data_IF_161576085942
#
_entry.id   IF_161576085942
#
_cell.length_a   1.000
_cell.length_b   1.000
_cell.length_c   1.000
_cell.angle_alpha   90.00
_cell.angle_beta   90.00
_cell.angle_gamma   90.00
#
_symmetry.space_group_name_H-M   'P 1'
#
loop_
_entity.id
_entity.type
_entity.pdbx_description
1 polymer ?
#
# COMPACT_ATOMS: atom_id res chain seq x y z
N UNK A 1 5.22 -0.83 43.28
CA UNK A 1 3.83 -0.81 42.94
C UNK A 1 4.01 -2.79 43.12
N UNK A 2 3.49 -2.92 44.57
CA UNK A 2 3.29 -4.79 44.55
C UNK A 2 2.08 -4.96 44.13
N UNK A 3 2.32 -6.08 43.11
CA UNK A 3 1.12 -6.75 42.38
C UNK A 3 0.49 -7.96 43.14
N UNK A 4 -0.88 -8.08 43.65
CA UNK A 4 -1.60 -9.09 44.43
C UNK A 4 -1.57 -10.35 43.98
N UNK A 5 -0.75 -10.90 43.07
CA UNK A 5 -0.92 -12.24 42.72
C UNK A 5 -1.66 -13.44 43.24
N UNK A 6 -2.17 -13.65 44.43
CA UNK A 6 -3.29 -13.78 44.99
C UNK A 6 -4.97 -13.85 44.60
N UNK A 7 -5.32 -12.20 44.67
CA UNK A 7 -6.03 -11.97 44.20
C UNK A 7 -6.63 -11.79 42.83
N UNK A 8 -4.92 -11.72 41.89
CA UNK A 8 -5.22 -12.30 40.17
C UNK A 8 -5.12 -13.19 39.88
N UNK A 9 -4.83 -14.81 41.04
CA UNK A 9 -5.01 -16.14 40.59
C UNK A 9 -6.83 -16.54 40.56
N UNK A 10 -6.88 -15.97 42.08
CA UNK A 10 -8.80 -15.69 42.58
C UNK A 10 -9.20 -15.59 41.75
N UNK A 11 -9.15 -14.36 40.97
CA UNK A 11 -10.05 -13.60 40.01
C UNK A 11 -10.14 -14.47 38.81
N UNK A 12 -8.92 -15.27 37.56
CA UNK A 12 -8.77 -15.49 36.85
C UNK A 12 -9.38 -16.91 36.78
N UNK A 13 -9.29 -17.68 37.99
CA UNK A 13 -10.04 -18.85 38.40
C UNK A 13 -11.48 -18.40 38.68
N UNK A 14 -12.24 -17.75 38.72
CA UNK A 14 -13.71 -17.35 38.61
C UNK A 14 -13.91 -16.90 37.47
N UNK A 15 -12.87 -16.38 36.22
CA UNK A 15 -13.28 -16.17 34.76
C UNK A 15 -13.42 -17.31 34.34
N UNK A 16 -12.53 -18.27 34.32
CA UNK A 16 -12.96 -19.84 33.92
C UNK A 16 -14.13 -20.42 34.54
N UNK A 17 -14.62 -20.35 35.96
CA UNK A 17 -15.74 -20.89 35.84
C UNK A 17 -17.07 -20.57 35.94
N UNK A 18 -17.03 -18.84 35.32
CA UNK A 18 -18.49 -18.08 35.21
C UNK A 18 -17.98 -16.70 34.22
N UNK A 19 -17.84 -17.24 32.74
CA UNK A 19 -17.38 -16.40 31.86
C UNK A 19 -17.95 -14.75 31.72
N UNK A 20 -18.35 -14.36 32.83
CA UNK A 20 -19.51 -13.54 33.29
C UNK A 20 -18.84 -12.15 32.65
N UNK A 21 -19.01 -11.03 31.60
CA UNK A 21 -18.48 -9.63 31.82
C UNK A 21 -18.02 -9.31 33.39
N UNK A 22 -18.81 -9.59 34.20
CA UNK A 22 -18.49 -8.90 35.60
C UNK A 22 -17.17 -9.17 36.12
N UNK A 23 -16.79 -10.74 35.57
CA UNK A 23 -15.68 -11.74 36.01
C UNK A 23 -14.44 -11.07 35.62
N UNK A 24 -14.59 -10.71 34.27
CA UNK A 24 -13.41 -10.42 33.44
C UNK A 24 -13.37 -8.70 33.84
N UNK A 25 -14.27 -8.48 33.86
CA UNK A 25 -13.76 -6.88 33.97
C UNK A 25 -12.98 -6.56 35.49
N UNK A 26 -13.16 -7.51 36.34
CA UNK A 26 -12.70 -7.75 37.62
C UNK A 26 -10.87 -7.77 37.61
N UNK A 27 -11.29 -8.71 36.75
CA UNK A 27 -9.81 -9.22 36.59
C UNK A 27 -8.61 -8.73 35.70
N UNK A 28 -9.03 -7.57 34.94
CA UNK A 28 -8.51 -6.57 33.58
C UNK A 28 -8.52 -5.39 34.56
N UNK A 29 -9.06 -5.17 35.83
CA UNK A 29 -9.11 -3.93 36.41
C UNK A 29 -7.76 -4.48 37.71
N UNK A 30 -7.52 -5.72 37.70
CA UNK A 30 -6.67 -5.64 38.70
C UNK A 30 -5.15 -6.24 38.12
N UNK A 31 -4.93 -6.64 36.79
CA UNK A 31 -3.99 -6.35 35.57
C UNK A 31 -3.75 -5.61 35.17
N UNK A 32 -4.60 -3.90 35.35
CA UNK A 32 -4.28 -2.93 34.57
C UNK A 32 -2.90 -2.19 34.86
N UNK A 33 -2.60 -2.08 36.27
CA UNK A 33 -1.40 -1.74 37.00
C UNK A 33 0.08 -2.55 35.95
N UNK A 34 0.04 -3.84 35.73
CA UNK A 34 0.62 -4.22 35.13
C UNK A 34 1.01 -4.69 33.36
N UNK A 35 -0.34 -4.32 33.28
CA UNK A 35 -0.28 -3.93 31.46
C UNK A 35 0.21 -2.42 31.33
N UNK A 36 -0.45 -1.60 32.11
CA UNK A 36 0.10 -0.27 31.90
C UNK A 36 1.60 -0.25 31.83
N UNK A 37 2.40 -0.88 33.34
CA UNK A 37 3.53 -0.59 33.05
C UNK A 37 4.39 -1.05 31.89
N UNK A 38 3.65 -2.43 31.58
CA UNK A 38 4.59 -3.22 30.75
C UNK A 38 4.26 -2.49 28.74
N UNK A 39 3.09 -1.92 28.46
CA UNK A 39 2.75 -0.74 27.69
C UNK A 39 3.53 0.66 27.59
N UNK A 40 3.62 0.85 28.58
CA UNK A 40 4.66 1.94 28.60
C UNK A 40 5.90 1.37 28.45
N UNK A 41 6.57 0.51 28.76
CA UNK A 41 8.16 0.03 28.34
C UNK A 41 8.21 0.03 27.04
N UNK A 42 7.19 -0.71 26.60
CA UNK A 42 6.99 -1.49 24.83
C UNK A 42 7.03 -0.07 24.17
N UNK A 43 5.85 0.90 24.07
CA UNK A 43 6.07 2.17 23.85
C UNK A 43 7.62 2.97 23.57
N UNK A 44 8.02 3.20 24.93
CA UNK A 44 9.52 3.89 25.04
C UNK A 44 10.18 2.70 24.25
N UNK A 45 10.45 1.57 23.82
CA UNK A 45 10.92 1.08 22.86
C UNK A 45 10.94 1.05 21.48
N UNK A 46 9.65 1.24 20.73
CA UNK A 46 9.13 1.05 19.60
C UNK A 46 8.48 2.62 18.95
N UNK A 47 8.53 3.07 20.08
CA UNK A 47 7.72 4.70 19.35
C UNK A 47 6.22 4.69 19.36
N UNK A 48 5.96 3.30 19.46
CA UNK A 48 4.02 3.20 19.33
C UNK A 48 3.92 3.99 20.12
N UNK A 49 2.30 4.51 20.44
CA UNK A 49 1.19 4.77 21.17
C UNK A 49 1.27 3.59 22.08
N UNK A 50 1.03 3.85 23.54
CA UNK A 50 0.97 3.25 24.84
C UNK A 50 -0.84 2.53 24.65
N UNK A 51 -1.44 2.96 24.11
CA UNK A 51 -3.24 3.06 24.45
C UNK A 51 -3.34 1.35 23.16
N UNK A 52 -2.40 1.43 22.14
CA UNK A 52 -2.25 0.40 21.13
C UNK A 52 -2.04 -1.18 21.82
N UNK A 53 -1.07 -0.92 22.66
CA UNK A 53 -0.28 -2.28 23.30
C UNK A 53 -1.01 -2.40 24.74
N UNK A 54 -1.68 -1.39 25.36
CA UNK A 54 -3.26 -1.71 25.93
C UNK A 54 -4.16 -2.50 25.60
N UNK A 55 -4.90 -2.21 24.82
CA UNK A 55 -5.95 -2.91 24.07
C UNK A 55 -5.12 -4.45 23.65
N UNK A 56 -3.94 -4.31 22.92
CA UNK A 56 -3.33 -6.01 22.92
C UNK A 56 -2.92 -6.78 23.93
N UNK A 57 -3.03 -6.14 24.72
CA UNK A 57 -2.34 -7.25 26.38
C UNK A 57 -3.59 -7.27 27.14
N UNK A 58 -4.73 -6.70 26.96
CA UNK A 58 -6.28 -6.79 27.88
C UNK A 58 -6.73 -8.19 27.09
N UNK A 59 -6.83 -8.25 25.38
CA UNK A 59 -6.94 -9.25 24.68
C UNK A 59 -5.79 -10.80 24.98
N UNK A 60 -4.91 -10.10 25.91
CA UNK A 60 -4.14 -11.22 26.17
C UNK A 60 -4.50 -11.60 27.55
N UNK A 61 -4.78 -10.81 28.54
CA UNK A 61 -5.42 -11.14 29.42
C UNK A 61 -6.75 -12.21 29.96
N UNK A 62 -7.99 -11.76 28.33
CA UNK A 62 -9.15 -12.76 28.47
C UNK A 62 -8.37 -14.06 27.93
N UNK A 63 -8.06 -14.36 26.84
CA UNK A 63 -7.17 -15.65 26.10
C UNK A 63 -6.45 -16.21 27.02
N UNK A 64 -5.80 -15.51 28.48
CA UNK A 64 -5.28 -16.12 29.34
C UNK A 64 -6.09 -16.77 30.41
N UNK A 65 -7.50 -16.44 30.21
CA UNK A 65 -7.80 -16.90 31.29
C UNK A 65 -9.25 -17.98 31.06
N UNK A 66 -9.70 -17.79 29.82
CA UNK A 66 -9.88 -19.27 29.39
C UNK A 66 -9.19 -20.37 29.59
N UNK A 67 -9.89 -21.43 29.96
CA UNK A 67 -9.00 -22.72 30.34
C UNK A 67 -8.17 -22.79 31.62
N UNK A 68 -8.32 -21.68 32.66
CA UNK A 68 -7.34 -21.26 33.74
C UNK A 68 -7.59 -22.27 34.79
N UNK A 69 -6.67 -22.80 35.05
CA UNK A 69 -7.19 -24.39 36.21
C UNK A 69 -6.70 -23.85 38.08
N UNK A 70 -5.71 -22.87 38.01
CA UNK A 70 -5.27 -22.39 38.75
C UNK A 70 -3.96 -23.42 39.61
N UNK A 71 -3.16 -24.24 38.70
CA UNK A 71 -1.94 -24.55 38.98
C UNK A 71 -0.96 -23.87 39.04
N UNK A 72 -1.06 -23.02 38.22
CA UNK A 72 0.25 -22.37 37.81
C UNK A 72 -0.51 -20.74 38.02
N UNK A 73 0.83 -20.00 38.18
CA UNK A 73 0.56 -18.24 38.23
C UNK A 73 -0.09 -17.45 37.44
N UNK A 74 -1.02 -17.63 37.17
CA UNK A 74 -1.68 -16.79 36.21
C UNK A 74 -0.74 -15.36 35.74
N UNK A 75 -0.23 -14.88 35.92
CA UNK A 75 0.65 -13.96 35.30
C UNK A 75 2.09 -14.46 34.58
N UNK A 76 2.50 -15.77 35.16
CA UNK A 76 3.26 -16.43 34.20
C UNK A 76 2.53 -16.73 32.71
N UNK A 77 1.35 -17.42 33.00
CA UNK A 77 0.43 -17.37 31.38
C UNK A 77 0.06 -16.33 30.84
N UNK A 78 -0.03 -15.48 31.59
CA UNK A 78 -0.69 -14.04 30.55
C UNK A 78 0.80 -13.72 29.89
N UNK A 79 1.51 -13.81 30.57
CA UNK A 79 3.21 -13.59 30.20
C UNK A 79 3.32 -13.95 28.65
N UNK A 80 2.69 -15.52 28.97
CA UNK A 80 3.47 -16.39 27.30
C UNK A 80 2.16 -15.41 26.80
N UNK A 81 1.16 -15.49 26.65
CA UNK A 81 0.29 -14.83 25.42
C UNK A 81 0.40 -13.41 24.94
N UNK A 82 1.16 -12.99 26.23
CA UNK A 82 1.36 -11.12 26.13
C UNK A 82 2.64 -11.18 24.22
N UNK A 83 3.64 -11.90 25.28
CA UNK A 83 4.75 -12.25 24.17
C UNK A 83 4.21 -12.64 22.69
N UNK A 84 3.45 -13.57 23.03
CA UNK A 84 2.74 -13.68 21.15
C UNK A 84 2.64 -12.50 20.05
N UNK A 85 1.71 -12.11 21.35
CA UNK A 85 1.01 -10.39 20.78
C UNK A 85 1.84 -9.32 20.54
N UNK A 86 2.84 -9.05 21.26
CA UNK A 86 4.17 -8.07 21.01
C UNK A 86 4.92 -8.76 20.00
N UNK A 87 5.16 -9.71 19.79
CA UNK A 87 6.25 -10.63 19.33
C UNK A 87 4.99 -10.09 17.26
N UNK A 88 4.00 -10.29 17.27
CA UNK A 88 3.19 -9.97 15.66
C UNK A 88 3.25 -8.48 15.80
N UNK A 89 3.12 -7.59 16.62
CA UNK A 89 3.21 -6.57 16.47
C UNK A 89 4.31 -6.19 16.21
N UNK A 90 5.82 -6.19 16.85
CA UNK A 90 6.95 -6.36 16.17
C UNK A 90 7.11 -6.37 14.76
N UNK A 91 6.49 -7.59 14.56
CA UNK A 91 6.61 -8.55 13.05
C UNK A 91 5.91 -7.65 12.45
N UNK A 92 4.39 -7.02 12.37
CA UNK A 92 3.56 -5.84 11.80
C UNK A 92 4.19 -4.78 11.11
N UNK A 93 5.15 -4.19 12.61
CA UNK A 93 6.51 -3.18 12.48
C UNK A 93 7.55 -3.33 11.78
N UNK A 94 7.80 -4.19 11.58
CA UNK A 94 9.14 -4.78 11.16
C UNK A 94 9.13 -4.99 9.47
N UNK A 95 7.73 -5.67 9.47
CA UNK A 95 7.25 -5.48 7.90
C UNK A 95 7.01 -4.07 6.90
N UNK A 96 6.80 -2.99 7.70
CA UNK A 96 6.23 -1.58 7.81
C UNK A 96 7.82 -1.12 7.66
N UNK A 97 8.90 -1.66 8.97
CA UNK A 97 10.00 -0.75 8.23
C UNK A 97 11.24 -1.85 7.33
N UNK A 98 10.74 -2.77 6.43
CA UNK A 98 11.29 -3.18 5.54
C UNK A 98 10.74 -2.90 4.03
N UNK A 99 9.34 -2.27 4.10
CA UNK A 99 9.54 -1.45 3.21
C UNK A 99 9.27 0.12 3.37
N UNK A 100 9.66 0.39 4.51
CA UNK A 100 10.30 1.72 4.87
C UNK A 100 12.28 2.16 4.83
N UNK A 101 12.07 2.82 3.22
CA UNK A 101 13.52 3.97 3.81
C UNK A 101 12.63 4.64 4.84
N UNK A 102 13.29 5.40 5.83
CA UNK A 102 12.85 6.01 6.96
C UNK A 102 11.87 7.60 6.13
N UNK A 103 10.67 7.26 6.34
CA UNK A 103 10.00 8.26 5.72
C UNK A 103 10.05 9.38 6.39
N UNK A 104 10.81 9.66 5.77
CA UNK A 104 11.10 12.01 6.09
C UNK A 104 9.87 12.23 5.66
N UNK A 105 8.91 13.37 7.02
CA UNK A 105 7.96 14.04 5.91
C UNK A 105 8.64 14.86 5.45
N UNK A 106 7.54 15.87 4.78
CA UNK A 106 7.66 16.22 3.31
C UNK A 106 8.09 17.57 3.92
N UNK A 107 7.07 18.13 5.06
CA UNK A 107 7.13 19.63 5.79
C UNK A 107 8.65 19.46 6.65
N UNK A 108 9.25 18.69 6.77
CA UNK A 108 10.35 18.93 7.57
C UNK A 108 11.50 20.01 6.77
N UNK A 109 11.95 20.83 7.75
CA UNK A 109 12.59 21.54 6.84
C UNK A 109 14.05 21.13 7.02
N UNK A 110 14.82 21.36 5.28
CA UNK A 110 15.57 21.10 5.42
C UNK A 110 17.34 21.64 5.97
N UNK A 111 18.45 20.76 6.71
CA UNK A 111 19.13 21.07 7.43
C UNK A 111 20.06 22.00 6.58
N UNK A 112 19.93 22.79 7.32
CA UNK A 112 21.20 24.12 6.55
C UNK A 112 20.25 25.13 5.33
N UNK A 113 19.62 24.60 4.84
CA UNK A 113 18.29 25.52 3.85
C UNK A 113 17.48 26.46 4.62
N UNK A 114 17.42 27.73 4.82
CA UNK A 114 16.49 28.52 5.95
C UNK A 114 15.40 28.53 5.07
N UNK A 115 14.31 27.86 5.59
CA UNK A 115 13.21 28.05 5.32
C UNK A 115 12.29 26.93 4.37
N UNK A 116 13.27 26.13 4.06
CA UNK A 116 13.14 25.49 2.80
C UNK A 116 12.45 23.79 3.43
N UNK A 117 11.74 23.21 2.84
CA UNK A 117 10.85 22.27 3.54
C UNK A 117 11.25 20.71 2.48
N UNK A 118 11.20 19.10 2.38
CA UNK A 118 12.03 18.46 1.51
C UNK A 118 10.97 18.72 0.46
N UNK A 119 9.73 19.22 0.82
CA UNK A 119 8.20 19.27 -0.24
C UNK A 119 9.27 19.96 -1.28
N UNK A 120 9.96 21.39 -1.29
CA UNK A 120 10.27 22.19 -2.26
C UNK A 120 11.60 21.70 -2.84
N UNK A 121 11.75 20.60 -2.35
CA UNK A 121 13.35 20.29 -3.19
C UNK A 121 12.84 19.30 -4.33
N UNK A 122 11.50 18.31 -4.00
CA UNK A 122 10.85 18.07 -5.40
C UNK A 122 10.35 18.31 -6.55
N UNK A 123 11.19 19.33 -7.35
CA UNK A 123 10.46 19.37 -8.32
C UNK A 123 10.00 18.68 -9.44
N UNK A 124 8.18 19.43 -9.38
CA UNK A 124 7.54 18.43 -9.93
C UNK A 124 8.06 18.70 -11.56
N UNK A 125 9.44 17.86 -12.27
CA UNK A 125 9.73 18.11 -13.49
C UNK A 125 8.58 16.95 -13.97
N UNK A 126 7.11 17.85 -14.40
CA UNK A 126 7.40 17.61 -16.01
C UNK A 126 7.87 19.23 -16.57
N UNK A 127 8.70 17.93 -17.04
CA UNK A 127 9.38 19.46 -18.37
C UNK A 127 8.54 19.36 -19.48
N UNK A 128 7.87 20.83 -19.60
CA UNK A 128 7.30 21.16 -20.53
C UNK A 128 7.78 20.40 -22.24
N UNK A 129 8.59 21.08 -22.52
CA UNK A 129 9.28 20.55 -23.33
C UNK A 129 9.72 18.75 -23.66
N UNK A 130 9.74 18.10 -22.67
CA UNK A 130 9.32 16.89 -23.21
C UNK A 130 7.79 16.48 -23.46
N UNK A 131 7.20 17.08 -22.89
CA UNK A 131 5.35 17.00 -22.52
C UNK A 131 4.80 17.24 -24.60
N UNK A 132 5.66 18.19 -24.81
CA UNK A 132 5.72 18.70 -26.22
C UNK A 132 6.30 17.90 -27.00
N UNK A 133 7.37 17.46 -27.07
CA UNK A 133 8.39 16.26 -27.92
C UNK A 133 7.10 15.22 -28.02
N UNK A 134 7.09 14.51 -26.54
CA UNK A 134 5.88 13.31 -26.73
C UNK A 134 4.73 12.97 -27.27
N UNK A 135 3.88 14.46 -27.47
CA UNK A 135 2.99 14.86 -27.52
C UNK A 135 3.22 14.65 -29.73
N UNK A 136 4.17 15.58 -30.04
CA UNK A 136 4.57 15.94 -31.67
C UNK A 136 5.02 14.81 -32.15
N UNK A 137 5.65 13.70 -31.42
CA UNK A 137 5.97 12.52 -31.46
C UNK A 137 5.00 11.27 -32.33
N UNK A 138 3.90 11.56 -30.97
CA UNK A 138 2.67 10.74 -30.93
C UNK A 138 1.63 11.26 -32.14
N UNK A 139 1.75 12.63 -32.60
CA UNK A 139 0.81 12.61 -33.53
C UNK A 139 0.90 12.60 -35.30
N UNK A 140 2.77 12.53 -35.01
CA UNK A 140 3.18 12.30 -36.22
C UNK A 140 3.10 10.26 -36.43
N UNK A 141 3.17 9.84 -35.13
CA UNK A 141 3.05 8.07 -35.61
C UNK A 141 1.33 8.02 -35.87
N UNK A 142 0.90 8.62 -35.15
CA UNK A 142 -1.26 8.33 -35.64
C UNK A 142 -0.91 9.06 -37.04
N UNK A 143 -0.57 9.84 -37.12
CA UNK A 143 -0.76 10.72 -39.01
C UNK A 143 -0.11 9.62 -39.81
N UNK A 144 0.96 9.14 -39.30
CA UNK A 144 1.58 7.46 -40.28
C UNK A 144 0.41 6.54 -40.48
N UNK A 145 -0.36 6.19 -39.35
CA UNK A 145 -0.43 4.83 -38.99
C UNK A 145 -1.84 5.19 -39.93
N UNK A 146 -2.42 6.73 -39.69
CA UNK A 146 -3.90 7.12 -40.31
C UNK A 146 -3.38 6.63 -41.84
N UNK A 147 -2.84 6.67 -42.83
CA UNK A 147 -2.85 6.26 -43.99
C UNK A 147 -2.85 5.10 -44.58
N UNK A 148 -2.99 4.13 -43.40
CA UNK A 148 -3.62 2.95 -44.05
C UNK A 148 -4.71 2.13 -43.36
N UNK A 149 -4.86 2.96 -42.08
CA UNK A 149 -5.77 2.25 -41.01
C UNK A 149 -6.47 3.41 -39.98
N UNK A 150 -7.07 4.20 -41.19
CA UNK A 150 -7.78 5.49 -40.92
C UNK A 150 -8.90 5.27 -39.64
N UNK A 151 -9.99 4.25 -39.78
CA UNK A 151 -10.53 3.99 -38.77
C UNK A 151 -10.24 4.00 -37.13
N UNK A 152 -9.06 3.04 -37.24
CA UNK A 152 -8.83 2.52 -36.11
C UNK A 152 -7.56 3.61 -35.29
N UNK A 153 -6.72 4.45 -36.34
CA UNK A 153 -5.96 5.23 -36.10
C UNK A 153 -7.04 6.84 -35.54
N UNK A 154 -8.73 7.15 -35.10
CA UNK A 154 -9.45 7.87 -35.49
C UNK A 154 -10.13 6.75 -33.88
N UNK A 155 -9.92 6.13 -33.31
CA UNK A 155 -10.45 5.01 -32.05
C UNK A 155 -8.85 5.20 -31.24
N UNK A 156 -7.78 5.50 -31.98
CA UNK A 156 -6.84 5.69 -30.69
C UNK A 156 -6.87 7.05 -30.25
N UNK A 157 -7.30 7.99 -31.40
CA UNK A 157 -7.18 9.17 -31.18
C UNK A 157 -8.10 9.91 -29.74
N UNK A 158 -9.32 9.26 -30.18
CA UNK A 158 -10.40 9.24 -29.38
C UNK A 158 -10.23 9.08 -27.66
N UNK A 159 -9.17 7.91 -27.44
CA UNK A 159 -8.33 7.20 -26.45
C UNK A 159 -7.69 8.22 -25.87
N UNK A 160 -6.80 8.95 -26.77
CA UNK A 160 -5.63 9.73 -26.02
C UNK A 160 -6.52 11.30 -25.51
N UNK A 161 -7.68 11.60 -25.90
CA UNK A 161 -8.52 12.71 -26.17
C UNK A 161 -8.81 12.63 -24.57
N UNK A 162 -9.29 11.51 -23.95
CA UNK A 162 -9.16 10.58 -23.18
C UNK A 162 -11.48 10.66 -23.32
N UNK A 163 -11.73 10.23 -24.08
CA UNK A 163 -13.21 10.03 -24.54
C UNK A 163 -13.36 8.53 -24.13
N UNK A 164 -14.67 8.66 -23.00
CA UNK A 164 -15.14 7.66 -22.43
C UNK A 164 -15.56 6.00 -23.35
N UNK A 165 -15.70 5.38 -22.63
CA UNK A 165 -16.14 4.11 -23.71
C UNK A 165 -17.47 4.17 -24.12
N UNK A 166 -18.13 5.11 -23.95
CA UNK A 166 -19.76 5.24 -24.33
C UNK A 166 -19.38 5.88 -25.18
N UNK A 167 -18.68 6.83 -25.03
CA UNK A 167 -18.52 8.03 -26.31
C UNK A 167 -17.76 7.38 -27.78
N UNK A 168 -16.65 6.52 -27.26
CA UNK A 168 -16.26 5.81 -28.25
C UNK A 168 -17.08 4.53 -29.09
N UNK A 169 -18.21 4.06 -28.31
CA UNK A 169 -18.71 3.56 -28.87
C UNK A 169 -20.12 3.69 -29.76
N UNK A 170 -20.62 4.91 -29.27
CA UNK A 170 -21.06 6.44 -30.21
C UNK A 170 -20.84 6.68 -31.47
N UNK A 171 -19.39 6.80 -31.43
CA UNK A 171 -18.44 6.78 -32.73
C UNK A 171 -18.44 5.85 -33.92
N UNK A 172 -18.63 4.47 -32.99
CA UNK A 172 -18.32 3.89 -33.98
C UNK A 172 -19.82 2.79 -34.43
N UNK A 173 -20.96 3.13 -33.75
CA UNK A 173 -22.56 3.77 -34.17
C UNK A 173 -22.95 2.00 -33.09
N UNK A 174 -22.76 2.56 -32.58
CA UNK A 174 -23.23 1.08 -31.22
C UNK A 174 -23.78 2.14 -29.79
N UNK A 175 -24.94 1.22 -29.28
CA UNK A 175 -25.59 2.13 -28.56
C UNK A 175 -25.14 2.50 -27.13
N UNK A 176 -24.03 1.30 -26.72
CA UNK A 176 -23.67 0.91 -25.63
C UNK A 176 -22.03 -0.08 -25.43
N UNK A 177 -21.04 0.11 -24.75
CA UNK A 177 -19.44 -0.24 -24.99
C UNK A 177 -19.78 -1.61 -25.13
N UNK A 178 -20.26 -2.32 -26.45
CA UNK A 178 -20.45 -3.73 -26.34
C UNK A 178 -19.11 -4.49 -26.64
N UNK A 179 -19.53 -5.87 -26.77
CA UNK A 179 -18.07 -6.77 -26.98
C UNK A 179 -17.72 -6.45 -28.71
N UNK A 180 -18.30 -6.02 -29.42
CA UNK A 180 -18.02 -5.70 -30.66
C UNK A 180 -17.34 -4.27 -30.67
N UNK A 181 -17.94 -3.15 -30.03
CA UNK A 181 -16.82 -2.17 -30.07
C UNK A 181 -15.57 -2.26 -29.44
N UNK A 182 -15.81 -2.84 -27.98
CA UNK A 182 -14.46 -3.54 -27.03
C UNK A 182 -13.28 -4.11 -28.53
N UNK A 183 -14.06 -5.42 -28.91
CA UNK A 183 -12.95 -5.98 -30.22
C UNK A 183 -12.51 -4.58 -31.06
N UNK A 184 -13.57 -3.57 -31.29
CA UNK A 184 -12.85 -2.76 -32.96
C UNK A 184 -11.42 -2.11 -31.72
N UNK A 185 -12.01 -1.72 -30.67
CA UNK A 185 -11.04 -1.15 -29.58
C UNK A 185 -9.64 -1.71 -30.01
N UNK A 186 -9.75 -3.23 -29.00
CA UNK A 186 -8.46 -3.71 -29.17
C UNK A 186 -7.76 -4.30 -30.65
N UNK A 187 -8.03 -4.55 -31.96
CA UNK A 187 -7.79 -4.42 -32.90
C UNK A 187 -7.28 -3.37 -33.24
N UNK A 188 -7.57 -2.13 -33.01
CA UNK A 188 -6.74 -0.83 -33.43
C UNK A 188 -5.34 -0.93 -32.67
N UNK A 189 -5.71 -1.35 -30.87
CA UNK A 189 -4.33 -1.17 -30.26
C UNK A 189 -3.21 -1.90 -30.77
N UNK A 190 -3.89 -3.38 -31.28
CA UNK A 190 -2.83 -4.20 -31.79
C UNK A 190 -2.06 -4.05 -32.84
N UNK A 191 -3.02 -3.51 -34.08
CA UNK A 191 -2.65 -3.13 -35.67
C UNK A 191 -1.62 -2.18 -35.16
N UNK A 192 -1.46 -0.97 -34.54
CA UNK A 192 -0.65 -0.10 -34.23
C UNK A 192 0.57 -0.21 -33.08
N UNK A 193 0.42 -1.14 -32.53
CA UNK A 193 1.68 -1.78 -32.08
C UNK A 193 2.77 -2.77 -32.94
N UNK A 194 1.76 -3.03 -33.65
CA UNK A 194 2.67 -3.75 -34.72
C UNK A 194 3.24 -2.60 -36.07
N UNK A 195 2.55 -2.17 -36.20
CA UNK A 195 2.84 -0.43 -36.97
C UNK A 195 4.19 0.19 -36.19
N UNK A 196 4.47 0.76 -34.66
CA UNK A 196 4.78 0.84 -33.98
C UNK A 196 6.54 0.42 -34.35
N UNK A 197 6.35 -1.02 -33.91
CA UNK A 197 7.16 -2.15 -34.46
C UNK A 197 8.03 -2.42 -35.17
N UNK A 198 7.29 -2.52 -36.56
CA UNK A 198 7.82 -2.31 -37.63
C UNK A 198 8.52 -0.93 -37.83
N UNK A 199 8.25 0.19 -37.80
CA UNK A 199 9.01 1.58 -37.59
C UNK A 199 10.31 1.10 -36.74
N UNK A 200 10.43 1.05 -35.94
CA UNK A 200 11.25 0.72 -34.99
C UNK A 200 12.62 -0.40 -36.01
N UNK A 201 12.00 -1.28 -36.05
CA UNK A 201 12.68 -2.35 -36.87
C UNK A 201 13.48 -1.72 -38.56
N UNK A 202 12.43 -0.97 -38.86
CA UNK A 202 12.92 -0.11 -40.16
C UNK A 202 13.63 0.81 -40.22
N UNK A 203 13.73 1.66 -38.63
CA UNK A 203 15.01 2.25 -38.28
C UNK A 203 16.26 2.09 -37.63
N UNK A 204 15.91 1.02 -36.86
CA UNK A 204 17.22 -0.33 -37.06
C UNK A 204 17.97 -0.46 -37.74
N UNK A 205 17.17 -0.96 -38.84
CA UNK A 205 17.96 -1.45 -40.49
C UNK A 205 18.65 -0.47 -41.30
N UNK A 206 18.02 0.94 -40.99
CA UNK A 206 18.67 2.25 -41.50
C UNK A 206 19.99 2.92 -40.84
N UNK A 207 20.24 2.62 -39.64
CA UNK A 207 21.08 3.15 -38.52
C UNK A 207 22.22 1.69 -39.06
N UNK A 208 22.22 0.72 -39.21
CA UNK A 208 23.05 -0.73 -39.45
C UNK A 208 23.52 -0.70 -41.37
N UNK A 209 22.90 -0.18 -41.78
CA UNK A 209 23.13 0.30 -43.07
C UNK A 209 24.27 1.39 -43.32
N UNK A 210 23.81 2.66 -42.72
CA UNK A 210 24.58 3.75 -42.65
C UNK A 210 25.70 3.65 -42.06
N UNK A 211 26.05 2.62 -40.93
CA UNK A 211 27.20 2.60 -39.72
C UNK A 211 27.89 1.66 -40.85
N UNK A 212 27.53 0.40 -41.51
CA UNK A 212 28.01 -0.40 -42.68
C UNK A 212 28.71 0.18 -43.93
N UNK A 213 28.40 1.59 -44.21
CA UNK A 213 28.89 1.97 -45.58
C UNK A 213 29.72 2.94 -45.25
N UNK A 214 29.93 3.32 -44.11
CA UNK A 214 30.21 4.92 -43.98
C UNK A 214 32.34 4.75 -43.26
N UNK A 215 32.74 3.27 -43.36
CA UNK A 215 33.71 3.24 -42.40
C UNK A 215 34.95 2.56 -43.33
#
# INVERSE_FOLDING_TARGET
MNVDNEAINKAALRCDNDPSEESLSELLDLMAPLIDRMAYKLSQRTGIESAVFISELREAVWKASVGYNGESNFTQRFNFFAKDKITDIKKALGRLKRSLCTEVPMDNEIPGACGETFASIIEDKENYEDTVIETLHYEKMLAGFATTNEQQARILELLRLGFTNEEIAAFLGEKEYSQKARQAVSRAKKAFREYIAFIDAFAQLQVKILTNFGG
#
